data_IF_881056044278
#
_entry.id   IF_881056044278
#
_cell.length_a   1.000
_cell.length_b   1.000
_cell.length_c   1.000
_cell.angle_alpha   90.00
_cell.angle_beta   90.00
_cell.angle_gamma   90.00
#
_symmetry.space_group_name_H-M   'P 1'
#
loop_
_entity.id
_entity.type
_entity.pdbx_description
1 polymer ?
#
# COMPACT_ATOMS: atom_id res chain seq x y z
N UNK A 1 -1.33 15.92 1.49
CA UNK A 1 -1.01 15.98 -0.25
C UNK A 1 -0.07 14.96 -0.25
N UNK A 2 -0.52 13.59 -0.73
CA UNK A 2 0.15 12.66 -1.02
C UNK A 2 0.60 12.06 -2.42
N UNK A 3 0.27 13.04 -3.61
CA UNK A 3 0.88 12.66 -4.67
C UNK A 3 1.94 13.71 -5.16
N UNK A 4 2.47 14.50 -4.82
CA UNK A 4 3.68 15.50 -5.22
C UNK A 4 4.98 14.41 -5.12
N UNK A 5 4.97 14.13 -3.74
CA UNK A 5 6.28 12.95 -4.10
C UNK A 5 6.38 12.25 -4.96
N UNK A 6 5.08 11.41 -5.25
CA UNK A 6 5.66 10.64 -6.48
C UNK A 6 5.86 11.49 -7.64
N UNK A 7 5.21 12.26 -7.81
CA UNK A 7 5.24 13.24 -9.18
C UNK A 7 6.57 13.50 -9.47
N UNK A 8 7.12 14.34 -8.35
CA UNK A 8 8.71 14.86 -8.08
C UNK A 8 9.44 13.84 -8.46
N UNK A 9 9.20 12.65 -7.67
CA UNK A 9 10.38 11.33 -7.90
C UNK A 9 10.08 10.93 -9.43
N UNK A 10 9.05 10.68 -10.06
CA UNK A 10 8.96 10.12 -11.42
C UNK A 10 9.66 11.33 -12.62
N UNK A 11 9.40 12.88 -11.89
CA UNK A 11 10.18 14.04 -13.25
C UNK A 11 11.77 13.92 -12.74
N UNK A 12 12.29 13.61 -11.80
CA UNK A 12 13.63 13.42 -11.46
C UNK A 12 14.28 12.26 -12.10
N UNK A 13 13.63 11.02 -12.09
CA UNK A 13 13.85 10.29 -12.68
C UNK A 13 14.09 10.20 -14.74
N UNK A 14 13.20 10.81 -14.97
CA UNK A 14 13.04 11.36 -16.37
C UNK A 14 13.71 12.06 -16.86
N UNK A 15 14.64 13.41 -15.50
CA UNK A 15 15.88 14.06 -15.72
C UNK A 15 16.68 13.31 -15.80
N UNK A 16 17.20 12.18 -15.06
CA UNK A 16 18.22 11.43 -14.72
C UNK A 16 18.48 10.63 -15.95
N UNK A 17 17.57 10.13 -16.53
CA UNK A 17 17.38 9.26 -17.59
C UNK A 17 18.02 10.02 -18.88
N UNK A 18 17.41 11.34 -18.89
CA UNK A 18 17.66 12.48 -20.09
C UNK A 18 19.12 12.98 -19.98
N UNK A 19 19.78 12.78 -19.49
CA UNK A 19 21.08 13.05 -18.85
C UNK A 19 22.01 12.08 -19.03
N UNK A 20 21.67 11.01 -18.73
CA UNK A 20 22.42 9.76 -18.84
C UNK A 20 22.37 9.18 -20.46
N UNK A 21 20.99 9.37 -21.06
CA UNK A 21 21.40 9.26 -22.76
C UNK A 21 21.84 10.11 -23.07
N UNK A 22 21.85 11.45 -22.92
CA UNK A 22 22.67 12.53 -23.91
C UNK A 22 24.06 12.19 -23.61
N UNK A 23 24.92 12.04 -22.51
CA UNK A 23 26.55 11.68 -22.12
C UNK A 23 26.72 10.41 -22.96
N UNK A 24 25.39 9.35 -22.97
CA UNK A 24 25.61 8.05 -23.19
C UNK A 24 26.13 7.84 -25.48
N UNK A 25 25.88 8.87 -25.68
CA UNK A 25 25.82 9.04 -27.26
C UNK A 25 27.21 10.67 -27.11
N UNK A 26 28.11 10.69 -26.60
CA UNK A 26 29.13 11.99 -26.42
C UNK A 26 28.49 13.08 -26.93
N UNK A 27 26.80 13.17 -26.58
CA UNK A 27 26.31 14.51 -26.94
C UNK A 27 26.65 15.02 -25.63
N UNK A 28 26.35 16.94 -25.88
CA UNK A 28 26.45 17.87 -24.64
C UNK A 28 25.31 17.88 -23.32
N UNK A 29 25.53 17.31 -22.55
CA UNK A 29 24.82 16.72 -21.38
C UNK A 29 23.41 18.14 -20.61
N UNK A 30 24.25 19.29 -21.40
CA UNK A 30 23.17 20.74 -21.13
C UNK A 30 22.42 20.55 -21.94
N UNK A 31 22.07 19.62 -23.11
CA UNK A 31 20.64 20.01 -23.71
C UNK A 31 19.73 18.86 -23.33
N UNK A 32 19.99 18.64 -21.99
CA UNK A 32 19.10 17.45 -21.69
C UNK A 32 17.41 17.99 -21.61
N UNK A 33 17.58 19.16 -21.54
CA UNK A 33 15.50 19.96 -21.28
C UNK A 33 15.07 19.37 -22.53
N UNK A 34 16.15 19.20 -24.10
CA UNK A 34 15.64 19.14 -25.08
C UNK A 34 15.34 17.70 -25.54
N UNK A 35 15.97 16.75 -24.93
CA UNK A 35 15.37 15.53 -24.98
C UNK A 35 14.50 15.09 -23.74
N UNK A 36 14.25 15.79 -22.98
CA UNK A 36 13.39 15.65 -21.49
C UNK A 36 12.10 15.89 -21.68
N UNK A 37 11.68 17.36 -22.37
CA UNK A 37 10.52 17.51 -22.17
C UNK A 37 9.42 16.83 -22.97
N UNK A 38 9.26 15.90 -23.68
CA UNK A 38 8.42 15.00 -24.50
C UNK A 38 7.74 14.38 -23.40
N UNK A 39 9.01 13.54 -22.71
CA UNK A 39 8.59 13.09 -21.55
C UNK A 39 8.03 13.48 -20.41
N UNK A 40 8.05 14.82 -20.51
CA UNK A 40 7.90 15.51 -19.04
C UNK A 40 6.28 16.29 -19.37
N UNK A 41 6.35 16.28 -20.54
CA UNK A 41 4.93 16.40 -20.97
C UNK A 41 4.11 15.26 -20.91
N UNK A 42 4.52 14.30 -21.57
CA UNK A 42 3.85 12.90 -21.80
C UNK A 42 3.66 12.22 -20.10
N UNK A 43 4.11 12.76 -19.15
CA UNK A 43 4.00 12.26 -17.52
C UNK A 43 3.31 12.94 -16.78
N UNK A 44 3.43 14.27 -17.19
CA UNK A 44 2.33 14.96 -16.25
C UNK A 44 0.95 14.41 -17.06
N UNK A 45 0.49 14.42 -18.22
CA UNK A 45 -0.78 13.90 -19.01
C UNK A 45 -1.23 12.42 -18.56
N UNK A 46 -0.16 11.84 -18.47
CA UNK A 46 -0.04 10.65 -17.99
C UNK A 46 -0.78 10.69 -15.90
N UNK A 47 0.11 11.46 -15.31
CA UNK A 47 -0.86 11.35 -14.16
C UNK A 47 -2.09 11.97 -13.80
N UNK A 48 -2.31 13.14 -14.95
CA UNK A 48 -3.58 14.01 -14.78
C UNK A 48 -4.61 12.75 -15.46
N UNK A 49 -4.69 11.94 -16.20
CA UNK A 49 -5.10 10.99 -17.00
C UNK A 49 -5.81 9.58 -15.71
N UNK A 50 -4.60 8.73 -15.27
CA UNK A 50 -4.74 8.76 -14.17
C UNK A 50 -5.00 8.83 -12.82
N UNK A 51 -5.13 10.44 -12.37
CA UNK A 51 -6.48 10.77 -11.66
C UNK A 51 -7.70 10.88 -11.82
N UNK A 52 -7.91 10.94 -13.38
CA UNK A 52 -9.50 11.22 -13.67
C UNK A 52 -10.18 10.37 -13.93
N UNK A 53 -9.31 8.84 -14.03
CA UNK A 53 -10.18 7.60 -14.28
C UNK A 53 -10.96 7.13 -12.86
N UNK A 54 -12.23 6.79 -13.64
CA UNK A 54 -13.08 5.97 -12.81
C UNK A 54 -12.67 5.02 -11.88
N UNK A 55 -12.91 4.60 -10.73
CA UNK A 55 -12.36 3.50 -10.04
C UNK A 55 -11.16 3.59 -9.38
N UNK A 56 -10.59 4.35 -9.40
CA UNK A 56 -9.64 5.18 -8.27
C UNK A 56 -9.48 3.76 -6.96
N UNK A 57 -8.26 3.11 -7.41
CA UNK A 57 -7.15 2.79 -6.47
C UNK A 57 -6.65 4.02 -5.78
N UNK A 58 -7.42 4.12 -4.25
CA UNK A 58 -6.78 5.24 -3.31
C UNK A 58 -5.14 5.89 -3.23
N UNK A 59 -4.57 4.43 -3.07
CA UNK A 59 -3.41 4.52 -3.14
C UNK A 59 -2.35 4.86 -3.91
N UNK A 60 -1.53 6.16 -4.90
CA UNK A 60 -0.68 6.38 -5.80
C UNK A 60 0.62 4.99 -5.94
N UNK A 61 0.64 4.25 -5.23
CA UNK A 61 1.34 3.74 -4.84
C UNK A 61 0.98 2.10 -5.69
N UNK A 62 -0.25 1.91 -6.45
CA UNK A 62 -0.21 0.86 -6.78
C UNK A 62 0.20 0.62 -8.04
N UNK A 63 0.64 -0.62 -8.49
CA UNK A 63 1.60 -1.19 -9.32
C UNK A 63 0.72 -0.75 -10.72
N UNK A 64 -0.71 -0.87 -10.76
CA UNK A 64 -1.54 -0.29 -12.05
C UNK A 64 -1.55 0.91 -12.10
N UNK A 65 -1.61 1.89 -11.01
CA UNK A 65 -1.61 3.02 -11.30
C UNK A 65 -0.23 3.49 -12.06
N UNK A 66 1.13 2.68 -11.65
CA UNK A 66 1.98 2.76 -12.72
C UNK A 66 2.38 2.34 -13.64
N UNK A 67 1.57 1.53 -13.76
CA UNK A 67 1.69 0.38 -15.67
C UNK A 67 0.61 1.71 -16.28
N UNK A 68 -0.34 2.42 -15.56
CA UNK A 68 -0.68 3.59 -16.49
C UNK A 68 -0.30 4.38 -16.82
N UNK A 69 -0.04 5.18 -15.80
CA UNK A 69 1.35 6.40 -15.78
C UNK A 69 2.37 5.98 -17.12
N UNK A 70 2.71 4.67 -16.67
CA UNK A 70 4.19 4.44 -18.11
C UNK A 70 3.44 4.40 -19.10
N UNK A 71 2.45 3.67 -19.62
CA UNK A 71 1.65 3.55 -20.65
C UNK A 71 1.51 4.76 -21.40
N UNK A 72 1.13 5.95 -21.09
CA UNK A 72 0.28 7.09 -21.21
C UNK A 72 2.14 7.89 -21.65
N UNK A 73 3.33 8.14 -20.84
CA UNK A 73 3.86 8.76 -20.89
C UNK A 73 5.45 8.28 -22.17
N UNK A 74 5.09 6.45 -22.09
CA UNK A 74 6.15 6.14 -23.49
C UNK A 74 4.96 6.63 -24.46
N UNK A 75 3.94 6.42 -24.70
CA UNK A 75 3.05 6.81 -26.00
C UNK A 75 3.11 8.10 -26.29
N UNK A 76 2.60 8.67 -25.16
CA UNK A 76 2.61 10.33 -25.31
C UNK A 76 4.36 11.05 -25.73
N UNK A 77 5.19 10.45 -24.95
CA UNK A 77 6.59 10.96 -25.00
C UNK A 77 6.66 11.01 -26.62
N UNK A 78 6.71 9.30 -27.03
CA UNK A 78 7.06 9.05 -28.60
C UNK A 78 6.23 9.99 -29.54
N UNK A 79 4.87 9.98 -29.33
CA UNK A 79 4.06 11.02 -30.15
C UNK A 79 4.64 12.36 -30.26
N UNK A 80 4.94 13.20 -29.16
CA UNK A 80 5.50 14.78 -28.93
C UNK A 80 6.89 14.62 -29.30
N UNK A 81 7.81 13.79 -29.31
CA UNK A 81 8.78 13.37 -29.48
C UNK A 81 8.82 13.75 -31.37
N UNK A 82 7.77 13.07 -32.48
CA UNK A 82 7.66 12.60 -33.36
C UNK A 82 7.16 14.03 -34.41
N UNK A 83 6.20 14.29 -33.47
CA UNK A 83 5.55 15.99 -33.83
C UNK A 83 6.38 17.25 -33.55
N UNK A 84 7.53 17.27 -32.97
CA UNK A 84 8.46 18.25 -33.13
C UNK A 84 9.81 17.67 -33.74
N UNK A 85 9.92 17.26 -35.15
CA UNK A 85 10.70 17.08 -35.97
C UNK A 85 11.42 15.69 -35.75
N UNK A 86 11.57 15.54 -34.89
CA UNK A 86 12.77 14.37 -33.95
C UNK A 86 12.30 12.78 -34.58
N UNK A 87 13.02 12.02 -34.93
CA UNK A 87 12.99 10.29 -35.09
C UNK A 87 13.01 9.73 -33.89
N UNK A 88 11.74 8.35 -33.76
CA UNK A 88 11.74 7.74 -33.11
C UNK A 88 12.29 6.34 -33.26
N UNK A 89 13.57 6.27 -33.46
CA UNK A 89 14.49 5.35 -33.82
C UNK A 89 14.32 4.14 -32.72
N UNK A 90 14.29 2.84 -33.14
CA UNK A 90 13.78 1.39 -32.87
C UNK A 90 14.59 1.22 -31.46
N UNK A 91 15.71 1.87 -31.44
CA UNK A 91 16.52 1.41 -30.19
C UNK A 91 16.55 2.34 -29.07
N UNK A 92 15.99 3.67 -29.29
CA UNK A 92 15.46 4.62 -28.47
C UNK A 92 14.06 4.17 -27.67
N UNK A 93 13.49 3.94 -28.67
CA UNK A 93 11.91 3.34 -28.38
C UNK A 93 11.85 2.54 -27.29
N UNK A 94 13.27 1.51 -27.90
CA UNK A 94 13.37 0.17 -26.81
C UNK A 94 13.47 0.74 -24.88
N UNK A 95 14.91 1.48 -25.20
CA UNK A 95 15.43 2.06 -24.56
C UNK A 95 14.73 2.71 -23.32
N UNK A 96 13.96 4.15 -23.59
CA UNK A 96 12.77 5.00 -23.44
C UNK A 96 11.52 3.75 -22.82
N UNK A 97 11.28 2.74 -23.81
CA UNK A 97 10.26 2.14 -23.06
C UNK A 97 10.94 1.27 -21.34
N UNK A 98 12.06 0.73 -21.39
CA UNK A 98 12.36 -0.35 -20.46
C UNK A 98 12.73 0.90 -19.27
N UNK A 99 13.46 1.49 -19.87
CA UNK A 99 14.04 2.44 -18.20
C UNK A 99 12.90 3.44 -17.73
N UNK A 100 11.80 3.44 -18.90
CA UNK A 100 10.52 4.51 -17.46
C UNK A 100 9.53 3.46 -17.32
N UNK A 101 9.83 2.11 -17.43
CA UNK A 101 9.32 1.28 -17.25
C UNK A 101 9.87 0.85 -15.78
N UNK A 102 11.17 0.91 -15.83
CA UNK A 102 11.68 0.46 -14.37
C UNK A 102 11.62 1.65 -13.52
N UNK A 103 12.01 2.91 -13.96
CA UNK A 103 11.46 4.07 -13.22
C UNK A 103 10.38 4.43 -12.81
N UNK A 104 9.20 4.03 -13.39
CA UNK A 104 7.87 4.07 -13.23
C UNK A 104 7.39 3.12 -12.63
N UNK A 105 7.62 2.22 -12.80
CA UNK A 105 6.79 0.70 -12.41
C UNK A 105 7.68 0.09 -11.27
N UNK A 106 9.16 -0.28 -11.21
CA UNK A 106 9.89 -0.89 -10.52
C UNK A 106 9.70 -0.69 -9.14
N UNK A 107 9.99 0.68 -8.72
CA UNK A 107 10.45 0.91 -7.33
C UNK A 107 8.65 0.72 -6.72
N UNK A 108 7.66 1.16 -7.29
CA UNK A 108 6.21 0.69 -7.09
C UNK A 108 5.95 -0.86 -7.05
N UNK A 109 6.45 -1.41 -7.64
CA UNK A 109 6.29 -2.69 -7.53
C UNK A 109 7.14 -3.06 -5.89
N UNK A 110 8.65 -2.84 -6.20
CA UNK A 110 9.53 -3.02 -5.02
C UNK A 110 8.88 -2.90 -3.34
N UNK A 111 8.20 -1.64 -2.97
CA UNK A 111 7.39 -1.21 -2.36
C UNK A 111 6.26 -2.07 -1.87
N UNK A 112 5.65 -2.85 -2.68
CA UNK A 112 4.37 -3.73 -3.14
C UNK A 112 5.26 -4.93 -2.32
N UNK A 113 6.38 -5.41 -2.94
CA UNK A 113 6.80 -6.51 -2.36
C UNK A 113 7.20 -6.67 -0.97
N UNK A 114 7.84 -5.35 -0.70
CA UNK A 114 8.31 -5.39 0.87
C UNK A 114 7.18 -5.20 1.92
N UNK A 115 6.10 -4.81 1.53
CA UNK A 115 4.53 -4.56 2.12
C UNK A 115 4.05 -5.81 2.26
N UNK A 116 4.37 -7.10 0.76
CA UNK A 116 4.26 -8.67 1.34
C UNK A 116 4.59 -9.35 2.41
N UNK A 117 6.10 -9.12 2.33
CA UNK A 117 7.00 -9.80 2.94
C UNK A 117 6.92 -9.54 4.18
N UNK A 118 6.66 -8.09 4.89
CA UNK A 118 6.11 -8.04 5.98
C UNK A 118 4.91 -8.51 7.00
N UNK A 119 3.91 -8.53 6.01
CA UNK A 119 2.82 -8.93 6.52
C UNK A 119 2.78 -10.47 6.47
N UNK A 120 3.63 -11.94 6.00
CA UNK A 120 3.96 -12.72 5.85
C UNK A 120 5.05 -12.81 7.44
N UNK A 121 5.20 -12.20 8.11
CA UNK A 121 6.59 -11.87 9.05
C UNK A 121 5.12 -11.79 10.57
N UNK A 122 4.66 -10.87 10.42
CA UNK A 122 3.45 -10.62 11.45
C UNK A 122 2.21 -12.33 11.37
N UNK A 123 2.29 -12.87 10.23
CA UNK A 123 1.05 -13.66 10.17
C UNK A 123 1.95 -14.96 11.24
N UNK A 124 3.09 -15.07 10.68
CA UNK A 124 3.75 -16.53 11.40
C UNK A 124 4.19 -15.79 13.17
N UNK A 125 4.20 -14.57 13.12
CA UNK A 125 4.13 -14.21 15.15
C UNK A 125 2.42 -14.56 15.59
N UNK A 126 1.75 -14.26 14.55
CA UNK A 126 0.12 -14.49 15.33
C UNK A 126 -0.33 -15.76 15.59
N UNK A 127 0.00 -16.72 14.74
CA UNK A 127 0.22 -18.26 14.56
C UNK A 127 1.06 -18.66 15.52
N UNK A 128 2.37 -18.26 16.03
CA UNK A 128 3.15 -18.67 17.17
C UNK A 128 2.28 -18.18 18.70
N UNK A 129 1.91 -17.39 18.57
CA UNK A 129 1.09 -16.71 19.55
C UNK A 129 -0.31 -17.66 19.62
N UNK A 130 -0.84 -17.86 19.14
CA UNK A 130 -2.13 -18.15 19.11
C UNK A 130 -2.26 -20.28 19.13
N UNK A 131 -1.17 -20.34 18.80
CA UNK A 131 -0.87 -21.92 18.97
C UNK A 131 -0.51 -21.86 20.05
N UNK A 132 0.50 -21.50 21.11
CA UNK A 132 1.46 -21.39 21.79
C UNK A 132 0.35 -21.20 23.37
N UNK A 133 -0.99 -20.52 22.95
CA UNK A 133 -2.11 -20.51 23.64
C UNK A 133 -3.02 -21.53 23.74
N UNK A 134 -3.17 -22.12 22.43
CA UNK A 134 -4.10 -23.83 22.94
C UNK A 134 -3.47 -24.88 23.49
N UNK A 135 -1.73 -25.00 23.35
CA UNK A 135 -1.21 -25.62 24.16
C UNK A 135 -1.18 -26.02 25.62
N UNK A 136 -1.55 -24.49 26.24
CA UNK A 136 -1.87 -24.25 27.95
C UNK A 136 -2.93 -23.96 27.98
N UNK A 137 -3.86 -24.74 28.18
CA UNK A 137 -4.91 -25.00 28.88
C UNK A 137 -4.77 -24.95 30.50
N UNK A 138 -5.17 -23.65 30.72
CA UNK A 138 -5.16 -23.36 32.50
C UNK A 138 -4.77 -24.31 33.16
N UNK A 139 -3.90 -24.99 33.88
CA UNK A 139 -3.90 -26.40 34.42
C UNK A 139 -3.27 -26.07 36.12
N UNK A 140 -4.51 -25.12 36.54
CA UNK A 140 -4.68 -24.25 37.66
C UNK A 140 -5.62 -24.11 38.20
N UNK A 141 -7.02 -24.76 38.40
CA UNK A 141 -7.53 -24.87 39.64
C UNK A 141 -8.68 -26.30 39.70
N UNK A 142 -8.15 -27.31 39.94
CA UNK A 142 -8.42 -28.59 41.19
C UNK A 142 -8.38 -28.23 42.32
N UNK A 143 -9.06 -27.59 42.84
CA UNK A 143 -9.39 -27.86 44.27
C UNK A 143 -10.68 -28.30 45.04
N UNK A 144 -10.67 -29.39 45.39
CA UNK A 144 -11.81 -30.08 46.36
C UNK A 144 -13.24 -30.12 46.17
N UNK A 145 -13.87 -30.81 45.85
CA UNK A 145 -15.09 -31.32 46.16
C UNK A 145 -15.35 -32.82 46.71
N UNK A 146 -16.08 -32.40 48.40
CA UNK A 146 -16.34 -33.35 49.13
C UNK A 146 -17.69 -33.11 49.54
N UNK A 147 -18.21 -34.30 50.06
CA UNK A 147 -19.52 -34.88 50.04
C UNK A 147 -19.66 -35.72 51.01
N UNK A 148 -21.16 -35.78 51.86
CA UNK A 148 -22.26 -35.60 51.56
C UNK A 148 -23.55 -34.60 52.29
N UNK A 149 -24.66 -34.71 51.91
CA UNK A 149 -25.25 -34.28 53.02
C UNK A 149 -26.58 -35.30 54.02
N UNK A 150 -26.93 -34.91 55.30
CA UNK A 150 -28.19 -35.52 55.98
C UNK A 150 -28.47 -34.44 57.34
N UNK A 151 -29.06 -34.47 58.08
CA UNK A 151 -30.35 -33.23 58.10
C UNK A 151 -30.50 -32.80 59.54
N UNK A 152 -31.55 -31.94 60.24
CA UNK A 152 -32.06 -31.19 60.80
C UNK A 152 -31.34 -30.91 62.21
N UNK A 153 -32.01 -30.43 63.89
CA UNK A 153 -33.11 -30.20 63.05
C UNK A 153 -32.93 -28.73 64.23
N UNK A 154 -34.62 -28.01 64.43
CA UNK A 154 -35.03 -26.68 65.02
C UNK A 154 -34.21 -25.72 66.20
N UNK A 155 -34.12 -24.30 66.22
CA UNK A 155 -34.46 -23.43 67.03
C UNK A 155 -34.59 -22.08 66.78
N UNK A 156 -35.92 -21.23 67.44
CA UNK A 156 -35.82 -19.97 67.66
C UNK A 156 -35.79 -18.95 66.84
N UNK A 157 -36.41 -18.07 65.97
CA UNK A 157 -37.23 -17.20 65.88
C UNK A 157 -36.20 -15.77 65.94
N UNK A 158 -36.75 -14.70 65.05
CA UNK A 158 -37.02 -13.49 65.67
C UNK A 158 -37.93 -12.62 64.43
N UNK A 159 -39.00 -11.90 64.95
CA UNK A 159 -39.88 -10.74 64.68
C UNK A 159 -39.69 -10.75 62.78
N UNK A 160 -41.34 -11.07 63.08
CA UNK A 160 -42.34 -9.96 61.91
C UNK A 160 -42.56 -8.75 62.87
N UNK A 161 -42.94 -7.72 62.94
CA UNK A 161 -44.20 -7.31 61.15
C UNK A 161 -43.95 -6.05 60.61
N UNK A 162 -45.01 -6.38 59.47
CA UNK A 162 -45.74 -5.06 59.32
C UNK A 162 -45.48 -3.98 58.60
N UNK A 163 -45.47 -3.63 57.53
CA UNK A 163 -46.00 -2.47 56.74
C UNK A 163 -46.32 -2.14 55.01
N UNK A 164 -47.22 -1.65 54.53
CA UNK A 164 -47.93 -1.92 53.27
C UNK A 164 -47.58 -1.10 52.26
N UNK A 165 -48.09 -2.41 51.24
CA UNK A 165 -48.71 -1.78 49.76
C UNK A 165 -48.72 -0.24 49.69
N UNK A 166 -48.51 0.64 48.33
CA UNK A 166 -49.56 0.95 47.31
C UNK A 166 -49.03 1.28 46.17
N UNK A 167 -48.79 1.25 44.90
CA UNK A 167 -48.19 1.29 43.42
C UNK A 167 -48.67 2.60 43.03
N UNK A 168 -47.83 2.78 42.01
CA UNK A 168 -48.27 3.42 40.50
C UNK A 168 -48.62 5.14 40.25
N UNK A 169 -47.92 5.77 39.47
CA UNK A 169 -48.13 6.78 38.52
C UNK A 169 -47.00 6.66 37.39
#
# INVERSE_FOLDING_TARGET
>A
MRYLPAVIVDVVLVLVFSVIGRASHDENPAGFLLTAWPFLVALLIGHAIAALLPGRPRRPWSVLWGVVVWVFTVIGGMLLRIASGDTAQVAFIIVATLTLGVFLVGWRSATALLRRRRAGAVAHEQEYEHEGRRDHPESAQSTDAETPAMPMPDAAADEQPSGPDRPAS
#
